data_IF_938358518774
#
_entry.id   IF_938358518774
#
_cell.length_a   1.000
_cell.length_b   1.000
_cell.length_c   1.000
_cell.angle_alpha   90.00
_cell.angle_beta   90.00
_cell.angle_gamma   90.00
#
_symmetry.space_group_name_H-M   'P 1'
#
loop_
_entity.id
_entity.type
_entity.pdbx_description
1 polymer ?
#
# COMPACT_ATOMS: atom_id res chain seq x y z
N UNK A 1 37.64 -7.22 -21.53
CA UNK A 1 36.41 -6.97 -21.23
C UNK A 1 36.63 -6.02 -19.98
N UNK A 2 35.62 -4.76 -20.35
CA UNK A 2 35.79 -3.56 -19.41
C UNK A 2 34.71 -4.42 -18.05
N UNK A 3 34.80 -4.79 -16.86
CA UNK A 3 34.49 -4.89 -15.94
C UNK A 3 33.67 -3.80 -15.67
N UNK A 4 32.26 -3.44 -15.58
CA UNK A 4 31.48 -2.76 -14.55
C UNK A 4 31.66 -2.82 -13.33
N UNK A 5 31.97 -1.01 -12.77
CA UNK A 5 31.91 -1.13 -11.30
C UNK A 5 30.59 -1.59 -11.09
N UNK A 6 30.33 -1.95 -9.29
CA UNK A 6 29.13 -2.13 -9.10
C UNK A 6 28.43 -1.16 -9.09
N UNK A 7 28.85 0.06 -8.71
CA UNK A 7 27.71 1.40 -9.08
C UNK A 7 27.55 1.44 -10.54
N UNK A 8 27.90 0.48 -11.60
CA UNK A 8 27.83 0.88 -12.85
C UNK A 8 26.10 -0.45 -12.76
N UNK A 9 26.08 -1.26 -12.60
CA UNK A 9 25.23 -2.52 -11.95
C UNK A 9 24.16 -1.84 -11.26
N UNK A 10 23.99 -0.79 -10.44
CA UNK A 10 23.49 -0.90 -9.15
C UNK A 10 22.11 0.11 -9.53
N UNK A 11 22.59 1.04 -10.78
CA UNK A 11 21.42 1.93 -10.83
C UNK A 11 22.01 2.13 -12.13
N UNK A 12 20.65 2.13 -13.11
CA UNK A 12 20.52 2.45 -14.38
C UNK A 12 19.01 3.05 -15.28
N UNK A 13 19.83 4.00 -14.20
CA UNK A 13 18.65 5.14 -14.94
C UNK A 13 19.30 6.24 -15.85
N UNK A 14 18.59 7.07 -16.30
CA UNK A 14 18.71 7.70 -17.58
C UNK A 14 18.65 9.17 -16.57
N UNK A 15 19.73 10.17 -16.27
CA UNK A 15 19.67 11.46 -15.31
C UNK A 15 18.43 11.72 -14.87
N UNK A 16 18.05 12.33 -16.21
CA UNK A 16 17.03 13.34 -15.99
C UNK A 16 15.64 12.31 -15.40
N UNK A 17 15.36 10.83 -15.35
CA UNK A 17 14.82 10.48 -14.96
C UNK A 17 14.92 10.54 -13.66
N UNK A 18 15.81 10.49 -12.79
CA UNK A 18 16.04 9.79 -11.75
C UNK A 18 15.20 11.29 -10.55
N UNK A 19 14.82 11.88 -10.95
CA UNK A 19 14.33 13.04 -10.40
C UNK A 19 13.04 12.73 -9.80
N UNK A 20 12.64 12.64 -11.42
CA UNK A 20 11.05 11.71 -11.93
C UNK A 20 10.79 10.76 -11.22
N UNK A 21 11.92 9.42 -10.95
CA UNK A 21 11.20 8.65 -9.90
C UNK A 21 11.43 8.55 -8.25
N UNK A 22 12.32 9.60 -8.23
CA UNK A 22 12.15 10.15 -6.78
C UNK A 22 10.89 10.53 -6.22
N UNK A 23 10.41 11.26 -7.21
CA UNK A 23 9.21 12.04 -6.95
C UNK A 23 7.94 11.24 -6.79
N UNK A 24 8.42 10.15 -7.87
CA UNK A 24 7.12 9.32 -7.92
C UNK A 24 6.95 7.99 -6.39
N UNK A 25 8.16 7.83 -6.04
CA UNK A 25 8.63 6.95 -4.86
C UNK A 25 7.76 7.57 -3.68
N UNK A 26 7.96 9.10 -3.28
CA UNK A 26 7.46 10.26 -2.86
C UNK A 26 6.44 10.18 -3.01
N UNK A 27 5.62 10.07 -3.71
CA UNK A 27 4.16 9.71 -3.64
C UNK A 27 3.36 8.75 -3.39
N UNK A 28 4.03 7.42 -3.65
CA UNK A 28 4.03 6.17 -3.15
C UNK A 28 4.26 5.96 -1.83
N UNK A 29 5.17 6.77 -0.91
CA UNK A 29 5.12 6.55 0.24
C UNK A 29 4.01 7.61 0.90
N UNK A 30 3.74 8.87 0.45
CA UNK A 30 3.17 9.73 1.19
C UNK A 30 1.74 8.98 0.98
N UNK A 31 0.79 8.38 -0.11
CA UNK A 31 -0.46 8.07 -0.80
C UNK A 31 -0.47 6.05 0.20
N UNK A 32 0.80 5.58 0.29
CA UNK A 32 0.64 4.38 1.37
C UNK A 32 0.50 4.76 3.00
N UNK A 33 1.15 5.53 3.55
CA UNK A 33 0.95 6.10 4.53
C UNK A 33 -0.44 6.58 4.77
N UNK A 34 -0.88 7.22 3.68
CA UNK A 34 -2.55 7.58 4.09
C UNK A 34 -3.40 6.27 4.18
N UNK A 35 -3.00 5.50 3.17
CA UNK A 35 -3.97 4.17 3.05
C UNK A 35 -3.77 3.61 4.85
N UNK A 36 -2.57 3.41 5.00
CA UNK A 36 -2.09 2.40 6.55
C UNK A 36 -2.67 3.39 7.50
N UNK A 37 -2.96 4.59 7.75
CA UNK A 37 -3.76 5.63 8.63
C UNK A 37 -4.70 5.44 8.50
N UNK A 38 -5.74 5.32 7.33
CA UNK A 38 -7.32 5.35 7.29
C UNK A 38 -7.73 3.74 7.73
N UNK A 39 -6.76 2.47 7.47
CA UNK A 39 -6.55 1.17 7.74
C UNK A 39 -7.17 1.05 9.22
N UNK A 40 -5.96 2.18 9.99
CA UNK A 40 -5.92 2.16 11.30
C UNK A 40 -7.04 2.67 11.83
N UNK A 41 -7.64 3.84 11.34
CA UNK A 41 -9.15 4.62 11.89
C UNK A 41 -10.24 3.60 11.40
N UNK A 42 -9.73 2.43 10.82
CA UNK A 42 -11.35 1.83 10.83
C UNK A 42 -10.97 0.53 11.84
N UNK A 43 -9.67 -0.16 11.76
CA UNK A 43 -9.68 -0.85 13.00
C UNK A 43 -9.70 -0.59 14.63
N UNK A 44 -9.37 0.68 14.67
CA UNK A 44 -9.97 1.37 16.26
C UNK A 44 -11.37 1.56 16.55
N UNK A 45 -12.26 1.66 15.32
CA UNK A 45 -13.38 1.67 15.32
C UNK A 45 -14.29 0.17 15.68
N UNK A 46 -13.60 -0.46 14.90
CA UNK A 46 -14.12 -2.22 15.02
C UNK A 46 -13.57 -2.76 16.30
N UNK A 47 -12.48 -2.19 17.08
CA UNK A 47 -11.85 -2.77 18.32
C UNK A 47 -12.58 -1.98 19.05
N UNK A 48 -13.26 -0.82 19.29
CA UNK A 48 -14.00 -0.24 20.28
C UNK A 48 -15.22 -0.83 20.22
N UNK A 49 -16.04 -1.13 19.34
CA UNK A 49 -17.11 -2.05 18.76
C UNK A 49 -17.06 -3.52 19.25
N UNK A 50 -16.05 -4.04 19.43
CA UNK A 50 -15.92 -5.37 20.19
C UNK A 50 -15.81 -5.33 21.22
N UNK A 51 -15.30 -4.03 22.37
CA UNK A 51 -15.38 -4.22 23.68
C UNK A 51 -16.60 -3.69 24.04
N UNK A 52 -17.44 -3.40 23.06
CA UNK A 52 -18.82 -2.75 23.76
C UNK A 52 -19.84 -3.71 22.99
N UNK A 53 -19.61 -4.96 23.35
CA UNK A 53 -20.96 -6.10 23.21
C UNK A 53 -21.11 -5.90 21.30
N UNK A 54 -20.47 -5.57 20.88
CA UNK A 54 -21.13 -5.60 18.93
C UNK A 54 -21.93 -4.09 18.63
N UNK A 55 -21.72 -3.18 19.72
CA UNK A 55 -22.66 -1.85 19.70
C UNK A 55 -21.76 -1.06 18.57
N UNK A 56 -22.04 -0.99 17.22
CA UNK A 56 -21.70 0.10 16.53
C UNK A 56 -22.88 0.82 15.88
N UNK A 57 -22.39 2.13 16.15
CA UNK A 57 -23.18 3.06 15.70
C UNK A 57 -23.32 3.01 14.42
N UNK A 58 -24.76 3.42 13.61
CA UNK A 58 -24.06 3.93 12.44
C UNK A 58 -23.73 4.53 11.81
N UNK A 59 -23.25 5.65 12.77
CA UNK A 59 -22.65 6.72 12.58
C UNK A 59 -21.16 6.06 11.84
N UNK A 60 -20.52 5.36 13.41
CA UNK A 60 -19.21 4.83 13.33
C UNK A 60 -18.57 4.18 12.26
N UNK A 61 -20.23 3.31 11.82
CA UNK A 61 -19.94 2.21 10.39
C UNK A 61 -19.91 3.03 9.14
N UNK A 62 -20.54 3.80 9.74
CA UNK A 62 -20.14 4.99 8.36
C UNK A 62 -18.63 5.88 7.92
N UNK A 63 -18.31 5.90 9.15
CA UNK A 63 -16.77 6.74 9.26
C UNK A 63 -15.68 5.56 8.93
N UNK A 64 -16.22 4.04 9.28
CA UNK A 64 -15.59 3.11 9.03
C UNK A 64 -15.76 3.06 7.39
N UNK A 65 -16.75 2.48 7.22
CA UNK A 65 -16.97 2.55 5.42
C UNK A 65 -15.85 3.69 4.57
N UNK A 66 -16.42 4.89 4.84
CA UNK A 66 -15.46 5.77 4.26
C UNK A 66 -13.88 5.87 4.61
N UNK A 67 -13.41 5.61 5.47
CA UNK A 67 -11.94 5.36 5.93
C UNK A 67 -11.24 4.21 5.14
N UNK A 68 -12.11 3.48 5.18
CA UNK A 68 -11.81 1.65 3.93
C UNK A 68 -11.84 2.54 2.61
N UNK A 69 -12.49 3.24 2.19
CA UNK A 69 -12.50 3.39 0.56
C UNK A 69 -11.38 4.24 0.73
N UNK A 70 -11.04 5.37 1.50
CA UNK A 70 -10.22 5.89 1.25
C UNK A 70 -8.65 5.54 1.47
N UNK A 71 -8.76 5.06 2.33
CA UNK A 71 -7.57 3.62 2.11
C UNK A 71 -7.07 2.87 0.94
N UNK A 72 -8.43 2.81 0.54
CA UNK A 72 -8.14 1.92 -0.78
C UNK A 72 -8.05 2.30 -1.88
N UNK A 73 -8.43 3.51 -2.41
CA UNK A 73 -8.12 5.20 -2.74
C UNK A 73 -6.76 5.19 -2.91
N UNK A 74 -6.27 5.62 -2.12
CA UNK A 74 -5.08 5.88 -1.36
C UNK A 74 -3.87 4.66 -2.31
N UNK A 75 -4.34 3.40 -1.79
CA UNK A 75 -3.23 2.48 -2.12
C UNK A 75 -3.26 2.37 -3.57
N UNK A 76 -4.57 2.50 -4.51
CA UNK A 76 -4.85 2.23 -5.76
C UNK A 76 -4.31 3.28 -6.81
N UNK A 77 -3.92 4.49 -6.28
CA UNK A 77 -3.17 5.77 -7.09
C UNK A 77 -1.61 5.11 -6.95
N UNK A 78 -1.31 4.85 -5.71
CA UNK A 78 0.52 3.92 -5.64
C UNK A 78 0.50 3.00 -7.15
N UNK A 79 -0.36 2.95 -7.23
CA UNK A 79 -0.19 1.44 -8.31
C UNK A 79 0.76 2.49 -9.56
N UNK A 80 -0.21 3.57 -9.97
CA UNK A 80 0.06 4.16 -11.33
C UNK A 80 1.17 4.87 -10.87
N UNK A 81 1.78 5.59 -9.73
CA UNK A 81 3.10 5.93 -9.99
C UNK A 81 4.27 4.93 -10.24
N UNK A 82 4.05 3.62 -10.34
CA UNK A 82 5.40 2.49 -10.76
C UNK A 82 5.57 2.70 -12.13
N UNK A 83 4.60 3.08 -13.31
CA UNK A 83 5.03 3.44 -14.29
C UNK A 83 6.08 4.29 -15.11
N UNK A 84 6.04 5.09 -14.18
CA UNK A 84 6.70 6.33 -13.58
C UNK A 84 8.89 5.88 -13.90
N UNK A 85 8.87 5.06 -12.50
CA UNK A 85 10.01 4.08 -11.87
C UNK A 85 10.26 3.46 -13.35
N UNK A 86 9.50 2.78 -13.79
CA UNK A 86 9.54 1.64 -14.60
C UNK A 86 10.20 1.82 -15.65
N UNK A 87 9.15 3.09 -16.18
CA UNK A 87 9.89 3.91 -17.84
C UNK A 87 11.54 4.41 -17.87
N UNK A 88 11.99 4.78 -16.51
CA UNK A 88 12.95 4.88 -16.30
C UNK A 88 14.45 4.27 -15.88
N UNK A 89 14.22 2.81 -15.89
CA UNK A 89 15.10 1.55 -15.60
C UNK A 89 15.38 0.89 -17.25
N UNK A 90 16.52 1.03 -16.87
CA UNK A 90 16.96 -0.25 -18.09
C UNK A 90 16.71 -1.01 -18.73
N UNK A 91 15.76 -1.72 -19.93
CA UNK A 91 15.99 -3.31 -20.02
C UNK A 91 16.71 -4.37 -19.80
N UNK A 92 16.09 -5.42 -18.51
CA UNK A 92 17.08 -6.34 -18.39
C UNK A 92 17.85 -5.87 -16.96
N UNK A 93 17.86 -4.68 -16.69
CA UNK A 93 18.41 -4.00 -15.18
C UNK A 93 18.00 -5.40 -14.01
N UNK A 94 18.57 -5.19 -12.94
CA UNK A 94 18.19 -5.53 -11.74
C UNK A 94 17.36 -5.00 -10.78
N UNK A 95 17.51 -3.39 -11.02
CA UNK A 95 16.34 -2.14 -10.83
C UNK A 95 15.16 -2.24 -11.06
N UNK A 96 15.13 -2.74 -12.94
CA UNK A 96 13.78 -2.48 -13.61
C UNK A 96 13.10 -3.96 -13.32
N UNK A 97 13.44 -5.35 -12.80
CA UNK A 97 13.41 -6.50 -11.85
C UNK A 97 12.75 -5.86 -10.93
N UNK A 98 13.73 -5.46 -9.87
CA UNK A 98 13.01 -5.37 -8.39
C UNK A 98 11.93 -4.53 -8.91
N UNK A 99 11.76 -3.41 -9.61
CA UNK A 99 10.65 -2.40 -9.56
C UNK A 99 9.15 -3.23 -10.51
N UNK A 100 9.20 -3.77 -11.07
CA UNK A 100 8.08 -5.02 -11.75
C UNK A 100 7.99 -5.81 -10.54
N UNK A 101 9.02 -6.61 -9.65
CA UNK A 101 8.22 -7.21 -8.43
C UNK A 101 7.85 -6.43 -7.81
N UNK A 102 7.81 -5.02 -6.83
CA UNK A 102 7.02 -4.67 -6.10
C UNK A 102 5.97 -3.97 -7.00
N UNK A 103 5.66 -3.61 -8.32
CA UNK A 103 4.54 -3.47 -8.67
C UNK A 103 3.41 -4.74 -8.55
N UNK A 104 4.26 -5.86 -8.81
CA UNK A 104 3.01 -6.39 -9.30
C UNK A 104 2.94 -7.09 -7.51
N UNK A 105 3.57 -6.74 -6.24
CA UNK A 105 3.43 -6.86 -4.93
C UNK A 105 2.10 -5.93 -4.38
N UNK A 106 2.30 -4.83 -5.04
CA UNK A 106 1.39 -3.50 -4.85
C UNK A 106 -0.14 -3.67 -5.14
N UNK A 107 -0.29 -4.66 -6.60
CA UNK A 107 -1.68 -4.83 -6.99
C UNK A 107 -2.28 -5.85 -6.24
N UNK A 108 -1.17 -6.70 -5.73
CA UNK A 108 -1.99 -7.99 -4.61
C UNK A 108 -2.65 -7.06 -3.67
N UNK A 109 -1.31 -6.04 -3.10
CA UNK A 109 -1.85 -5.38 -1.60
C UNK A 109 -2.96 -4.63 -1.88
N UNK A 110 -3.39 -3.80 -3.28
CA UNK A 110 -4.56 -3.30 -3.59
C UNK A 110 -5.63 -4.67 -3.54
N UNK A 111 -5.63 -5.63 -4.21
CA UNK A 111 -6.54 -6.71 -4.39
C UNK A 111 -7.25 -7.20 -3.01
N UNK A 112 -6.03 -7.10 -2.09
CA UNK A 112 -6.47 -7.29 -0.33
C UNK A 112 -7.35 -6.29 -0.01
N UNK A 113 -6.72 -4.65 0.19
CA UNK A 113 -8.32 -3.60 0.64
C UNK A 113 -8.87 -4.18 -0.06
N UNK A 114 -9.48 -4.49 -1.52
CA UNK A 114 -10.22 -4.30 -2.03
C UNK A 114 -11.63 -5.27 -1.24
N UNK A 115 -10.66 -6.34 -1.02
CA UNK A 115 -11.36 -7.86 -0.56
C UNK A 115 -11.90 -7.07 1.21
N UNK A 116 -10.83 -6.98 1.70
CA UNK A 116 -11.54 -6.17 2.93
C UNK A 116 -12.44 -5.09 2.88
N UNK A 117 -12.64 -4.06 2.40
CA UNK A 117 -13.87 -3.38 1.96
C UNK A 117 -15.13 -4.17 1.71
N UNK A 118 -14.82 -4.91 0.55
CA UNK A 118 -16.35 -5.79 0.71
C UNK A 118 -16.47 -6.83 1.89
N UNK A 119 -15.98 -7.19 2.55
CA UNK A 119 -15.99 -8.35 3.95
C UNK A 119 -16.33 -6.69 4.62
N UNK A 120 -16.11 -5.58 4.95
CA UNK A 120 -16.53 -4.37 5.75
C UNK A 120 -18.08 -4.22 5.42
N UNK A 121 -18.08 -4.29 4.41
CA UNK A 121 -19.64 -3.42 3.41
C UNK A 121 -20.67 -4.59 4.16
N UNK A 122 -20.41 -6.19 3.54
CA UNK A 122 -21.09 -7.20 3.56
C UNK A 122 -21.27 -7.13 5.44
N UNK A 123 -20.33 -6.96 6.10
CA UNK A 123 -20.53 -7.18 7.77
C UNK A 123 -21.33 -5.74 8.00
N UNK A 124 -21.46 -4.44 7.47
CA UNK A 124 -22.18 -3.77 7.45
C UNK A 124 -23.67 -3.70 7.04
N UNK A 125 -24.10 -4.51 5.62
CA UNK A 125 -25.38 -4.69 5.47
C UNK A 125 -25.99 -5.94 5.95
N UNK A 126 -25.25 -7.02 6.42
CA UNK A 126 -26.26 -8.11 7.14
C UNK A 126 -26.52 -7.89 8.86
N UNK A 127 -27.42 -7.71 9.15
CA UNK A 127 -27.65 -7.92 10.39
C UNK A 127 -27.45 -9.02 11.06
N UNK A 128 -27.94 -10.39 10.53
CA UNK A 128 -27.70 -11.77 11.13
C UNK A 128 -26.17 -11.81 11.13
N UNK A 129 -25.28 -11.16 10.25
CA UNK A 129 -23.56 -11.16 10.18
C UNK A 129 -23.34 -10.90 11.24
N UNK A 130 -23.43 -10.17 12.48
CA UNK A 130 -23.06 -9.10 13.40
C UNK A 130 -22.70 -10.40 15.25
N UNK A 131 -21.96 -11.23 14.87
CA UNK A 131 -21.41 -12.21 15.69
C UNK A 131 -20.24 -11.73 15.96
N UNK A 132 -19.93 -11.82 17.24
CA UNK A 132 -18.50 -11.80 17.92
C UNK A 132 -17.54 -12.60 16.83
N UNK A 133 -17.36 -13.49 16.61
CA UNK A 133 -15.97 -14.60 15.77
C UNK A 133 -16.10 -13.82 13.77
N UNK A 134 -17.18 -13.17 13.92
CA UNK A 134 -17.49 -12.50 12.40
C UNK A 134 -16.69 -10.89 12.90
N UNK A 135 -16.98 -10.62 13.55
CA UNK A 135 -16.64 -9.20 13.98
C UNK A 135 -14.62 -9.56 14.29
N UNK A 136 -14.58 -10.35 14.52
CA UNK A 136 -12.80 -10.90 14.97
C UNK A 136 -12.20 -11.26 13.56
N UNK A 137 -13.08 -12.09 12.98
CA UNK A 137 -12.72 -12.10 11.84
C UNK A 137 -12.34 -11.24 10.39
N UNK A 138 -13.23 -10.35 10.51
CA UNK A 138 -13.32 -9.19 10.05
C UNK A 138 -12.18 -7.77 10.35
N UNK A 139 -11.57 -7.77 11.56
CA UNK A 139 -10.68 -7.06 12.30
C UNK A 139 -9.54 -7.52 11.67
N UNK A 140 -9.20 -8.94 11.64
CA UNK A 140 -7.91 -9.91 11.16
C UNK A 140 -7.92 -9.40 9.89
N UNK A 141 -8.65 -9.68 9.07
CA UNK A 141 -8.76 -9.60 7.10
C UNK A 141 -8.39 -7.98 7.41
N UNK A 142 -8.43 -6.98 7.65
CA UNK A 142 -8.59 -5.21 7.73
C UNK A 142 -7.05 -5.53 8.06
N UNK A 143 -6.84 -6.01 9.59
CA UNK A 143 -5.39 -5.70 9.42
C UNK A 143 -3.88 -6.57 8.96
N UNK A 144 -4.64 -7.60 8.18
CA UNK A 144 -3.66 -8.07 7.17
C UNK A 144 -3.02 -7.80 6.29
N UNK A 145 -4.16 -6.79 5.95
CA UNK A 145 -3.77 -5.80 4.37
C UNK A 145 -2.99 -4.47 5.04
N UNK A 146 -2.28 -4.49 6.15
CA UNK A 146 -1.69 -3.61 6.13
C UNK A 146 0.15 -4.16 5.97
N UNK A 147 0.49 -5.03 6.48
CA UNK A 147 1.65 -6.22 6.21
C UNK A 147 2.10 -5.63 4.84
N UNK A 148 1.53 -6.19 3.72
CA UNK A 148 1.90 -5.57 2.14
C UNK A 148 2.28 -3.97 2.25
N UNK A 149 1.09 -3.45 2.50
CA UNK A 149 1.17 -1.99 2.21
C UNK A 149 2.52 -1.35 2.67
N UNK A 150 2.96 -2.05 3.99
CA UNK A 150 4.16 -1.58 4.82
C UNK A 150 5.23 -1.84 3.64
N UNK A 151 4.97 -3.18 3.27
CA UNK A 151 6.33 -3.60 2.55
C UNK A 151 6.74 -2.77 1.45
N UNK A 152 5.48 -2.39 0.83
CA UNK A 152 5.92 -1.56 -0.32
C UNK A 152 6.51 -0.15 -0.22
N UNK A 153 6.33 0.51 0.89
CA UNK A 153 6.23 2.15 1.63
C UNK A 153 7.46 1.55 1.86
N UNK A 154 8.22 0.72 2.83
CA UNK A 154 9.46 0.15 3.06
C UNK A 154 10.92 0.76 1.78
N UNK A 155 10.28 -0.41 0.80
CA UNK A 155 10.83 -0.58 -0.47
C UNK A 155 10.87 0.81 -1.04
N UNK A 156 9.99 1.70 -1.13
CA UNK A 156 9.92 2.66 -1.47
C UNK A 156 11.16 3.82 -1.05
N UNK A 157 11.04 3.85 0.42
CA UNK A 157 12.14 4.54 0.84
C UNK A 157 13.34 3.96 1.14
N UNK A 158 13.95 2.83 0.71
CA UNK A 158 15.30 2.59 0.27
C UNK A 158 15.77 3.13 -0.92
N UNK A 159 14.65 2.27 -2.05
CA UNK A 159 14.58 2.60 -3.46
C UNK A 159 14.95 4.36 -3.93
N UNK A 160 14.36 5.04 -3.27
CA UNK A 160 14.26 6.46 -3.14
C UNK A 160 15.97 6.87 -2.40
N UNK A 161 16.23 6.30 -1.57
CA UNK A 161 17.73 6.95 -0.90
C UNK A 161 18.69 5.95 -2.31
N UNK A 162 18.21 5.32 -1.95
CA UNK A 162 19.70 4.39 -3.46
C UNK A 162 19.48 5.38 -4.76
N UNK A 163 18.56 5.79 -4.96
CA UNK A 163 18.67 7.12 -5.93
C UNK A 163 19.24 8.77 -6.05
N UNK A 164 18.88 9.17 -4.53
CA UNK A 164 19.55 10.41 -4.27
C UNK A 164 20.94 9.85 -3.90
N UNK A 165 21.42 8.66 -3.75
CA UNK A 165 23.04 8.54 -3.75
C UNK A 165 23.84 8.46 -4.69
N UNK A 166 23.46 7.79 -6.38
CA UNK A 166 23.11 8.25 -7.68
C UNK A 166 23.58 9.55 -8.13
N UNK A 167 22.71 10.64 -7.14
CA UNK A 167 22.71 12.22 -7.46
C UNK A 167 23.74 12.67 -7.28
N UNK A 168 24.51 12.43 -6.31
CA UNK A 168 25.86 12.83 -5.45
C UNK A 168 27.28 12.97 -6.13
#
# INVERSE_FOLDING_TARGET
MARRSRRDVQVEFEPHNVNNAIDALRRIRSNLRSSIENIEKVLSILENSKNNKLCISDENLDKAKKYMTDGKKDASMSVNDFSTIFTGTTEGSVQRQEVKTMRTDMRLAVQRVKYAEAELEHFYSDKEYKTKLKLKNLIKTIDDTRKPLQKVKHWACDFENLLKSVLV
#
